data_IF_575195033598
#
_entry.id   IF_575195033598
#
_cell.length_a   1.000
_cell.length_b   1.000
_cell.length_c   1.000
_cell.angle_alpha   90.00
_cell.angle_beta   90.00
_cell.angle_gamma   90.00
#
_symmetry.space_group_name_H-M   'P 1'
#
loop_
_entity.id
_entity.type
_entity.pdbx_description
1 polymer ?
#
# COMPACT_ATOMS: atom_id res chain seq x y z
N UNK A 1 -6.35 0.40 23.75
CA UNK A 1 -6.83 1.87 22.19
C UNK A 1 -7.70 2.55 22.81
N UNK A 2 -8.18 3.93 22.19
CA UNK A 2 -9.43 4.89 21.91
C UNK A 2 -10.74 3.79 21.46
N UNK A 3 -11.41 3.25 22.07
CA UNK A 3 -12.78 2.64 21.77
C UNK A 3 -13.19 3.38 20.36
N UNK A 4 -13.11 4.59 20.71
CA UNK A 4 -14.25 5.88 20.15
C UNK A 4 -13.23 5.95 18.08
N UNK A 5 -11.94 5.65 18.65
CA UNK A 5 -10.99 5.37 17.16
C UNK A 5 -11.97 4.07 16.80
N UNK A 6 -11.63 3.09 16.97
CA UNK A 6 -11.88 2.22 16.51
C UNK A 6 -13.48 2.33 15.72
N UNK A 7 -14.39 2.73 16.34
CA UNK A 7 -15.67 2.55 15.60
C UNK A 7 -15.83 3.28 14.87
N UNK A 8 -15.30 4.95 14.56
CA UNK A 8 -15.40 5.80 13.27
C UNK A 8 -14.57 4.80 12.30
N UNK A 9 -13.32 4.16 12.76
CA UNK A 9 -12.52 3.35 11.47
C UNK A 9 -13.83 2.35 10.63
N UNK A 10 -14.30 1.93 11.61
CA UNK A 10 -15.78 0.39 11.66
C UNK A 10 -16.34 1.43 10.51
N UNK A 11 -16.92 2.61 10.83
CA UNK A 11 -18.31 3.58 10.28
C UNK A 11 -18.18 3.90 9.28
N UNK A 12 -16.43 4.25 8.71
CA UNK A 12 -15.96 4.88 7.70
C UNK A 12 -15.77 3.70 6.81
N UNK A 13 -15.54 2.31 7.11
CA UNK A 13 -15.24 1.26 6.27
C UNK A 13 -17.27 0.53 5.78
N UNK A 14 -17.60 0.65 6.91
CA UNK A 14 -19.51 0.87 6.29
C UNK A 14 -19.97 1.47 5.35
N UNK A 15 -19.59 3.18 5.69
CA UNK A 15 -20.10 4.19 4.65
C UNK A 15 -18.92 3.76 3.44
N UNK A 16 -17.77 3.59 2.98
CA UNK A 16 -16.97 3.11 2.42
C UNK A 16 -18.18 1.75 1.48
N UNK A 17 -18.51 1.12 1.74
CA UNK A 17 -18.90 -0.51 1.44
C UNK A 17 -20.21 0.10 0.50
N UNK A 18 -20.72 0.29 1.55
CA UNK A 18 -21.88 0.94 1.19
C UNK A 18 -22.30 1.31 -0.08
N UNK A 19 -21.74 2.38 -0.34
CA UNK A 19 -21.14 3.33 -1.33
C UNK A 19 -20.68 2.91 -2.56
N UNK A 20 -19.80 1.52 -2.99
CA UNK A 20 -19.63 0.50 -3.39
C UNK A 20 -18.18 0.68 -3.94
N UNK A 21 -17.23 1.38 -2.63
CA UNK A 21 -16.03 1.10 -2.61
C UNK A 21 -15.69 -0.42 -1.87
N UNK A 22 -15.07 -1.08 -2.44
CA UNK A 22 -14.40 -2.69 -2.11
C UNK A 22 -13.21 -2.61 -2.46
N UNK A 23 -11.73 -1.80 -2.74
CA UNK A 23 -10.92 -1.76 -2.35
C UNK A 23 -10.17 -1.13 -1.00
N UNK A 24 -9.50 -1.91 -0.15
CA UNK A 24 -8.67 -1.34 1.30
C UNK A 24 -7.54 -1.74 1.27
N UNK A 25 -6.87 -0.43 1.50
CA UNK A 25 -5.68 -0.46 0.71
C UNK A 25 -5.07 0.16 2.05
N UNK A 26 -3.78 -0.78 2.53
CA UNK A 26 -3.18 -1.02 3.67
C UNK A 26 -1.94 -0.96 3.78
N UNK A 27 -0.71 -1.33 4.70
CA UNK A 27 0.27 -1.62 4.42
C UNK A 27 1.06 -2.02 6.44
N UNK A 28 2.11 -3.30 6.11
CA UNK A 28 2.52 -3.51 7.34
C UNK A 28 2.86 -2.26 8.28
N UNK A 29 3.32 -0.98 7.44
CA UNK A 29 3.50 0.11 8.69
C UNK A 29 2.86 0.87 9.18
N UNK A 30 1.80 0.73 8.63
CA UNK A 30 0.55 2.10 8.98
C UNK A 30 -0.23 1.99 10.47
N UNK A 31 -0.31 2.95 10.77
CA UNK A 31 -1.23 3.45 11.98
C UNK A 31 0.06 3.80 13.18
N UNK A 32 -0.78 4.67 14.05
CA UNK A 32 0.19 4.99 15.43
C UNK A 32 1.31 3.79 15.97
N UNK A 33 1.26 2.50 15.78
CA UNK A 33 2.09 1.23 15.76
C UNK A 33 2.30 1.17 14.85
N UNK A 34 3.04 0.56 13.69
CA UNK A 34 3.42 -0.30 13.02
C UNK A 34 2.32 -1.89 13.33
N UNK A 35 1.97 -1.90 12.06
CA UNK A 35 1.10 -3.18 12.22
C UNK A 35 -0.87 -2.68 12.63
N UNK A 36 -0.85 -1.86 13.30
CA UNK A 36 -2.11 -1.46 14.09
C UNK A 36 -3.08 -1.76 13.21
N UNK A 37 -3.13 -0.68 12.02
CA UNK A 37 -3.90 -0.68 10.87
C UNK A 37 -4.56 -1.74 10.64
N UNK A 38 -3.43 -2.98 10.32
CA UNK A 38 -3.97 -4.23 9.58
C UNK A 38 -4.86 -4.91 10.81
N UNK A 39 -4.82 -4.72 12.11
CA UNK A 39 -5.03 -5.56 13.48
C UNK A 39 -6.28 -4.60 13.63
N UNK A 40 -6.42 -3.75 13.34
CA UNK A 40 -7.85 -3.19 13.65
C UNK A 40 -8.70 -3.68 12.41
N UNK A 41 -8.06 -3.39 10.91
CA UNK A 41 -8.78 -3.54 10.10
C UNK A 41 -9.40 -5.37 9.49
N UNK A 42 -8.15 -5.87 10.26
CA UNK A 42 -8.15 -7.60 10.79
C UNK A 42 -9.62 -8.19 11.67
N UNK A 43 -9.86 -7.27 12.42
CA UNK A 43 -10.77 -7.28 13.33
C UNK A 43 -12.07 -6.96 12.49
N UNK A 44 -12.39 -5.98 11.53
CA UNK A 44 -13.28 -5.46 11.20
C UNK A 44 -14.14 -6.86 10.21
N UNK A 45 -12.77 -6.93 9.76
CA UNK A 45 -13.01 -8.19 7.97
C UNK A 45 -13.68 -9.61 8.78
N UNK A 46 -13.18 -9.65 10.24
CA UNK A 46 -14.02 -10.96 10.99
C UNK A 46 -15.34 -10.78 11.76
N UNK A 47 -15.24 -9.53 12.37
CA UNK A 47 -16.70 -9.43 12.68
C UNK A 47 -17.65 -8.51 11.95
N UNK A 48 -17.43 -8.31 10.97
CA UNK A 48 -18.73 -7.68 10.05
C UNK A 48 -18.15 -8.10 8.60
N UNK A 49 -17.25 -8.31 7.66
CA UNK A 49 -17.33 -8.80 6.45
C UNK A 49 -16.98 -9.65 6.16
N UNK A 50 -16.59 -10.86 7.17
CA UNK A 50 -16.61 -12.01 7.09
C UNK A 50 -17.28 -12.61 5.24
N UNK A 51 -18.79 -12.30 5.37
CA UNK A 51 -19.62 -12.80 4.61
C UNK A 51 -19.55 -12.36 3.27
N UNK A 52 -18.56 -11.19 2.98
CA UNK A 52 -18.27 -10.53 1.87
C UNK A 52 -16.31 -10.55 1.07
N UNK A 53 -15.86 -11.24 2.20
CA UNK A 53 -14.41 -11.30 1.74
C UNK A 53 -13.92 -11.56 -0.21
N UNK A 54 -14.95 -12.38 -0.46
CA UNK A 54 -15.00 -12.31 -2.04
C UNK A 54 -14.99 -11.40 -3.26
N UNK A 55 -15.93 -10.60 -1.86
CA UNK A 55 -16.32 -8.68 -3.04
C UNK A 55 -15.46 -8.11 -2.56
N UNK A 56 -14.74 -8.19 -1.91
CA UNK A 56 -13.45 -7.54 -1.23
C UNK A 56 -12.04 -7.33 -1.61
N UNK A 57 -11.65 -6.29 -2.27
CA UNK A 57 -10.11 -6.15 -2.62
C UNK A 57 -9.20 -5.47 -1.46
N UNK A 58 -8.46 -6.80 -0.82
CA UNK A 58 -7.09 -6.29 0.71
C UNK A 58 -6.00 -5.96 -0.03
N UNK A 59 -5.69 -5.03 -0.15
CA UNK A 59 -4.06 -5.02 -0.24
C UNK A 59 -3.24 -4.88 0.82
N UNK A 60 -1.84 -5.16 0.91
CA UNK A 60 -1.00 -4.65 1.60
C UNK A 60 0.07 -4.25 0.67
N UNK A 61 1.47 -4.20 2.28
CA UNK A 61 2.65 -3.74 1.52
C UNK A 61 3.62 -3.91 2.18
N UNK A 62 4.84 -3.71 2.03
CA UNK A 62 6.20 -3.92 2.85
C UNK A 62 7.17 -3.43 2.36
N UNK A 63 8.50 -2.54 2.73
CA UNK A 63 9.34 -1.75 2.28
C UNK A 63 9.82 -0.93 3.46
N UNK A 64 9.10 -0.43 4.60
CA UNK A 64 9.42 0.49 5.16
C UNK A 64 9.91 -0.36 6.63
N UNK A 65 10.45 0.68 7.67
CA UNK A 65 11.35 -0.25 8.96
C UNK A 65 10.08 -0.89 9.78
N UNK A 66 9.82 -2.01 10.02
CA UNK A 66 9.00 -2.92 11.15
C UNK A 66 9.93 -3.46 12.18
N UNK A 67 11.12 -3.60 12.20
CA UNK A 67 11.85 -4.24 13.38
C UNK A 67 13.31 -3.74 13.06
N UNK A 68 13.99 -3.26 13.95
CA UNK A 68 15.35 -3.19 14.95
C UNK A 68 16.55 -4.61 14.03
N UNK A 69 17.61 -4.36 13.08
CA UNK A 69 18.42 -5.36 12.71
C UNK A 69 18.28 -5.03 11.38
N UNK A 70 19.31 -6.05 10.52
CA UNK A 70 19.41 -5.80 8.99
C UNK A 70 18.68 -6.32 8.10
N UNK A 71 17.53 -7.11 8.39
CA UNK A 71 16.26 -7.90 7.71
C UNK A 71 14.87 -7.04 8.12
N UNK A 72 14.82 -6.24 8.73
CA UNK A 72 13.56 -5.19 9.20
C UNK A 72 13.08 -4.53 8.08
N UNK A 73 13.45 -4.40 7.13
CA UNK A 73 13.10 -3.00 6.24
C UNK A 73 13.59 -3.06 5.19
N UNK A 74 13.62 -2.87 3.85
CA UNK A 74 13.65 -2.61 2.17
C UNK A 74 12.81 -3.51 1.48
N UNK A 75 13.47 -4.65 0.81
CA UNK A 75 13.24 -5.03 -0.31
C UNK A 75 13.55 -6.29 -0.65
N UNK A 76 14.43 -7.03 0.67
CA UNK A 76 15.07 -8.20 0.62
C UNK A 76 13.67 -9.95 0.48
N UNK A 77 14.09 -10.94 0.27
CA UNK A 77 13.59 -11.58 0.39
C UNK A 77 13.01 -12.48 1.61
N UNK A 78 13.70 -12.36 2.55
CA UNK A 78 13.60 -12.13 3.69
C UNK A 78 13.07 -11.57 4.55
N UNK A 79 12.85 -10.28 4.34
CA UNK A 79 12.29 -8.90 4.49
C UNK A 79 10.82 -9.87 3.93
N UNK A 80 10.69 -9.22 2.88
CA UNK A 80 9.26 -9.29 2.08
C UNK A 80 8.63 -10.61 2.30
N UNK A 81 8.92 -11.94 2.58
CA UNK A 81 8.10 -12.75 2.71
C UNK A 81 7.99 -12.45 4.60
N UNK A 82 8.63 -12.46 5.33
CA UNK A 82 8.30 -12.20 7.52
C UNK A 82 7.55 -11.72 7.12
N UNK A 83 7.63 -10.23 6.49
CA UNK A 83 6.58 -9.12 6.40
C UNK A 83 4.71 -9.50 5.99
N UNK A 84 4.78 -10.05 4.85
CA UNK A 84 3.70 -10.93 4.52
C UNK A 84 3.01 -11.33 5.34
N UNK A 85 3.97 -12.54 6.25
CA UNK A 85 3.00 -13.73 6.74
C UNK A 85 2.88 -12.83 8.38
N UNK A 86 3.52 -12.04 8.60
CA UNK A 86 2.95 -10.98 9.81
C UNK A 86 1.88 -10.01 9.36
N UNK A 87 1.74 -9.64 8.32
CA UNK A 87 0.39 -9.29 7.83
C UNK A 87 -0.93 -9.89 7.57
N UNK A 88 -0.84 -11.31 6.98
CA UNK A 88 -2.08 -12.34 6.68
C UNK A 88 -2.00 -12.50 8.33
N UNK A 89 -1.59 -12.59 9.23
CA UNK A 89 -1.24 -12.92 10.76
C UNK A 89 -2.02 -11.53 11.41
N UNK A 90 -1.93 -10.86 11.11
CA UNK A 90 -2.91 -9.61 11.99
C UNK A 90 -4.37 -9.33 11.16
N UNK A 91 -4.16 -9.24 9.62
CA UNK A 91 -5.16 -9.42 9.26
C UNK A 91 -6.41 -10.41 9.30
N UNK A 92 -5.92 -11.82 9.95
CA UNK A 92 -6.41 -12.78 9.77
C UNK A 92 -6.75 -13.78 8.71
N UNK A 93 -6.23 -13.41 7.60
CA UNK A 93 -6.18 -14.04 6.02
C UNK A 93 -5.17 -14.71 5.92
N UNK A 94 -5.76 -15.74 4.65
CA UNK A 94 -4.55 -16.46 4.02
C UNK A 94 -4.02 -16.39 3.19
N UNK A 95 -4.51 -15.37 2.30
CA UNK A 95 -4.11 -14.40 0.96
C UNK A 95 -4.65 -13.05 1.36
N UNK A 96 -4.16 -12.07 0.50
CA UNK A 96 -4.28 -10.65 0.32
C UNK A 96 -4.47 -10.22 -1.69
N UNK A 97 -5.74 -9.81 -1.91
CA UNK A 97 -5.37 -9.85 -3.31
C UNK A 97 -4.16 -9.30 -3.86
N UNK A 98 -3.98 -7.79 -3.51
CA UNK A 98 -2.24 -7.47 -4.09
C UNK A 98 -1.49 -7.17 -3.04
N UNK A 99 -0.21 -7.88 -3.17
CA UNK A 99 1.14 -7.38 -1.98
C UNK A 99 1.75 -6.57 -2.66
N UNK A 100 2.34 -5.38 -2.62
CA UNK A 100 3.31 -4.36 -3.26
C UNK A 100 4.35 -4.21 -2.26
N UNK A 101 5.21 -4.32 -3.30
CA UNK A 101 6.59 -3.57 -2.80
C UNK A 101 6.50 -1.73 -2.20
N UNK A 102 6.87 -1.80 -1.57
CA UNK A 102 6.47 -0.55 -1.08
C UNK A 102 7.36 0.58 -1.71
N UNK A 103 8.38 0.30 -1.84
CA UNK A 103 9.59 1.68 -2.39
C UNK A 103 10.37 0.91 -2.86
N UNK A 104 11.24 1.87 -4.16
CA UNK A 104 12.51 1.30 -4.37
C UNK A 104 13.61 0.93 -3.63
N UNK A 105 14.30 -0.17 -3.34
CA UNK A 105 15.56 -0.13 -2.09
C UNK A 105 16.82 -0.56 -3.23
N UNK A 106 17.83 0.65 -2.75
CA UNK A 106 18.67 0.97 -3.32
C UNK A 106 19.94 -0.18 -2.90
N UNK A 107 19.45 -0.75 -2.49
CA UNK A 107 21.06 -2.38 -1.80
C UNK A 107 20.60 -3.53 -2.33
N UNK A 108 19.20 -4.34 -2.49
CA UNK A 108 19.06 -5.36 -2.71
C UNK A 108 18.69 -5.33 -4.13
N UNK A 109 19.26 -6.07 -5.13
CA UNK A 109 19.10 -6.61 -5.97
C UNK A 109 17.99 -6.12 -6.94
N UNK A 110 16.75 -5.81 -8.06
CA UNK A 110 16.03 -5.74 -8.27
C UNK A 110 15.19 -7.11 -8.55
N UNK A 111 16.24 -7.98 -9.14
CA UNK A 111 15.75 -9.50 -9.73
C UNK A 111 15.26 -9.85 -8.07
N UNK A 112 16.26 -9.90 -7.05
CA UNK A 112 16.09 -10.84 -6.11
C UNK A 112 14.32 -10.60 -5.49
N UNK A 113 14.13 -9.07 -5.82
CA UNK A 113 12.60 -8.50 -5.10
C UNK A 113 11.75 -9.02 -5.93
N UNK A 114 12.18 -9.19 -7.11
CA UNK A 114 10.75 -9.48 -8.20
C UNK A 114 10.28 -11.02 -7.95
N UNK A 115 11.66 -11.66 -8.09
CA UNK A 115 10.98 -12.95 -7.55
C UNK A 115 10.91 -13.07 -6.76
N UNK A 116 11.07 -12.85 -5.57
CA UNK A 116 10.33 -12.58 -4.25
C UNK A 116 9.14 -12.76 -4.37
N UNK A 117 8.83 -11.31 -5.11
CA UNK A 117 6.71 -11.41 -5.60
C UNK A 117 6.61 -12.44 -6.32
N UNK A 118 6.83 -12.87 -7.35
CA UNK A 118 6.65 -13.96 -7.75
C UNK A 118 6.32 -15.49 -7.37
N UNK A 119 7.21 -16.35 -5.49
CA UNK A 119 7.31 -16.68 -4.89
C UNK A 119 6.08 -16.56 -4.03
N UNK A 120 5.61 -15.34 -3.84
CA UNK A 120 4.23 -14.89 -2.95
C UNK A 120 3.32 -15.25 -3.84
N UNK A 121 3.28 -15.09 -4.88
CA UNK A 121 1.80 -15.43 -5.54
C UNK A 121 2.41 -17.22 -5.82
N UNK A 122 3.02 -17.69 -6.20
CA UNK A 122 2.95 -18.69 -6.86
C UNK A 122 2.65 -19.61 -5.14
N UNK A 123 2.87 -19.32 -3.86
CA UNK A 123 2.33 -19.83 -2.74
C UNK A 123 1.28 -19.60 -2.24
N UNK A 124 0.56 -18.91 -2.87
CA UNK A 124 -0.47 -18.29 -2.95
C UNK A 124 -1.66 -17.67 -1.67
N UNK A 125 -0.21 -16.53 -1.58
CA UNK A 125 -0.24 -15.76 -0.45
C UNK A 125 -0.74 -14.22 -0.71
N UNK A 126 -0.50 -13.83 -1.95
CA UNK A 126 -1.27 -12.97 -2.79
C UNK A 126 -1.39 -13.28 -4.30
N UNK A 127 -2.75 -12.79 -5.11
CA UNK A 127 -3.30 -12.99 -6.10
C UNK A 127 -2.48 -12.41 -6.95
N UNK A 128 -2.28 -10.98 -7.11
CA UNK A 128 -1.58 -9.74 -7.51
C UNK A 128 -0.49 -9.69 -6.88
N UNK A 129 0.53 -8.60 -7.69
CA UNK A 129 1.33 -7.99 -7.17
C UNK A 129 1.54 -6.84 -7.83
N UNK A 130 2.23 -5.71 -6.91
CA UNK A 130 2.27 -4.14 -7.31
C UNK A 130 3.40 -3.72 -6.71
N UNK A 131 4.28 -2.70 -7.33
CA UNK A 131 4.82 -1.99 -6.72
C UNK A 131 4.62 -0.54 -6.22
N UNK A 132 5.34 0.11 -5.49
CA UNK A 132 4.73 1.46 -4.86
C UNK A 132 6.16 2.39 -5.43
N UNK A 133 6.35 3.56 -5.83
CA UNK A 133 7.03 4.77 -5.16
C UNK A 133 8.59 4.14 -6.07
N UNK A 134 8.01 3.53 -7.43
CA UNK A 134 8.82 3.45 -8.37
C UNK A 134 8.93 4.65 -9.45
N UNK A 135 10.20 5.05 -9.81
CA UNK A 135 10.49 5.75 -11.02
C UNK A 135 9.67 5.10 -12.38
N UNK A 136 10.07 5.45 -13.79
CA UNK A 136 9.78 4.85 -15.27
C UNK A 136 10.58 3.71 -15.43
N UNK A 137 12.03 4.18 -15.17
CA UNK A 137 13.08 3.08 -16.02
C UNK A 137 13.03 1.78 -14.86
N UNK A 138 12.98 2.27 -13.19
CA UNK A 138 13.07 1.30 -12.73
C UNK A 138 11.80 0.05 -12.70
N UNK A 139 10.64 0.89 -12.78
CA UNK A 139 9.13 0.17 -13.25
C UNK A 139 9.19 -0.38 -14.72
N UNK A 140 9.65 -0.32 -15.54
CA UNK A 140 10.12 -1.01 -16.83
C UNK A 140 10.44 -2.58 -16.51
N UNK A 141 12.22 -2.00 -15.90
CA UNK A 141 12.98 -3.34 -15.53
C UNK A 141 12.23 -4.22 -14.67
N UNK A 142 11.20 -3.92 -13.56
CA UNK A 142 10.52 -4.44 -12.88
C UNK A 142 9.41 -5.08 -13.32
N UNK A 143 8.37 -4.92 -14.66
CA UNK A 143 7.87 -5.62 -15.49
C UNK A 143 8.06 -6.25 -16.13
N UNK A 144 8.97 -6.06 -17.47
CA UNK A 144 10.19 -6.74 -17.49
C UNK A 144 10.49 -8.18 -17.39
N UNK A 145 10.36 -8.25 -16.12
CA UNK A 145 11.25 -9.87 -15.02
C UNK A 145 10.06 -10.22 -14.74
N UNK A 146 8.75 -9.78 -14.28
CA UNK A 146 7.83 -10.37 -13.78
C UNK A 146 7.23 -10.76 -14.62
N UNK A 147 7.12 -10.00 -15.96
CA UNK A 147 6.35 -10.67 -17.30
C UNK A 147 7.19 -11.85 -17.95
N UNK A 148 8.50 -11.81 -17.71
CA UNK A 148 9.12 -12.99 -18.20
C UNK A 148 8.95 -14.10 -17.34
N UNK A 149 8.74 -14.10 -15.95
CA UNK A 149 8.33 -14.70 -14.99
C UNK A 149 7.10 -15.07 -14.84
N UNK A 150 6.06 -14.42 -15.72
CA UNK A 150 4.35 -15.48 -15.69
C UNK A 150 4.07 -14.79 -14.46
N UNK A 151 4.25 -13.73 -13.49
CA UNK A 151 4.15 -13.29 -12.65
C UNK A 151 2.82 -12.48 -13.08
N UNK A 152 1.56 -11.91 -12.43
CA UNK A 152 0.11 -11.04 -12.15
C UNK A 152 0.23 -9.59 -11.92
N UNK A 153 1.27 -8.77 -12.75
CA UNK A 153 1.89 -7.72 -12.21
C UNK A 153 1.14 -6.67 -12.22
N UNK A 154 -0.05 -5.58 -12.07
CA UNK A 154 -1.44 -5.11 -12.24
C UNK A 154 -0.99 -3.90 -12.28
N UNK A 155 -0.18 -3.09 -10.89
CA UNK A 155 -0.76 -1.52 -10.65
C UNK A 155 0.52 -1.11 -9.85
N UNK A 156 0.94 0.00 -10.26
CA UNK A 156 1.65 1.09 -9.28
C UNK A 156 0.99 1.81 -8.76
N UNK A 157 1.58 2.25 -7.57
CA UNK A 157 1.10 3.48 -6.88
C UNK A 157 2.12 4.48 -6.09
N UNK A 158 1.61 5.55 -6.35
CA UNK A 158 2.77 6.58 -6.19
C UNK A 158 1.59 8.25 -5.71
N UNK A 159 2.47 9.07 -5.12
CA UNK A 159 1.72 10.19 -4.95
C UNK A 159 1.62 10.85 -6.34
N UNK A 160 0.51 11.16 -6.22
CA UNK A 160 -0.17 12.27 -7.37
C UNK A 160 -0.90 12.70 -7.05
N UNK A 161 -0.88 14.33 -7.26
CA UNK A 161 -2.16 15.50 -7.16
C UNK A 161 -1.40 16.71 -8.27
N UNK A 162 -2.64 17.75 -8.21
CA UNK A 162 -2.31 19.29 -8.54
C UNK A 162 -0.85 19.53 -8.29
N UNK A 163 -0.48 19.57 -6.99
CA UNK A 163 0.71 19.66 -6.36
C UNK A 163 2.03 18.95 -7.05
N UNK A 164 2.06 17.31 -6.54
CA UNK A 164 3.09 16.54 -7.13
C UNK A 164 2.52 16.10 -8.26
N UNK A 165 3.47 16.66 -9.29
CA UNK A 165 3.26 15.68 -10.48
C UNK A 165 4.28 14.65 -11.05
N UNK A 166 5.51 14.42 -9.88
CA UNK A 166 7.17 13.82 -10.39
C UNK A 166 6.60 12.85 -11.54
N UNK A 167 5.45 11.64 -11.08
CA UNK A 167 5.33 10.79 -11.77
C UNK A 167 4.80 10.98 -13.84
N UNK A 168 4.76 12.07 -13.58
CA UNK A 168 5.09 12.92 -14.76
C UNK A 168 6.17 13.14 -15.75
N UNK A 169 7.12 13.33 -14.64
CA UNK A 169 8.54 13.57 -14.66
C UNK A 169 9.47 12.85 -14.48
N UNK A 170 9.05 11.84 -14.16
CA UNK A 170 10.37 10.32 -14.12
C UNK A 170 10.14 9.71 -14.80
N UNK A 171 9.01 9.96 -16.01
CA UNK A 171 8.59 8.97 -16.68
C UNK A 171 7.16 7.93 -16.20
N UNK A 172 7.19 7.83 -15.35
CA UNK A 172 6.53 6.21 -14.43
C UNK A 172 4.96 6.59 -15.47
N UNK A 173 4.22 7.64 -15.73
CA UNK A 173 3.07 7.51 -16.09
C UNK A 173 3.18 7.39 -17.88
N UNK A 174 3.84 7.42 -18.04
CA UNK A 174 4.78 6.88 -19.97
C UNK A 174 4.63 5.56 -19.52
N UNK A 175 5.66 4.92 -19.04
CA UNK A 175 6.24 3.21 -18.69
C UNK A 175 4.85 2.45 -18.16
N UNK A 176 4.25 2.98 -17.47
CA UNK A 176 2.71 2.26 -16.86
C UNK A 176 1.56 2.40 -18.49
N UNK A 177 1.55 3.10 -18.91
CA UNK A 177 0.77 2.85 -20.11
C UNK A 177 1.67 2.19 -21.65
N UNK A 178 2.65 1.97 -21.77
CA UNK A 178 3.32 1.39 -22.29
C UNK A 178 3.56 -0.09 -21.97
N UNK A 179 3.51 -0.64 -20.50
CA UNK A 179 3.39 -1.55 -19.89
C UNK A 179 1.60 -2.37 -19.51
N UNK A 180 1.00 -1.36 -20.03
CA UNK A 180 -0.50 -1.47 -19.74
C UNK A 180 -0.46 -1.83 -18.51
N UNK A 181 -0.36 -1.25 -17.19
CA UNK A 181 -0.18 -1.43 -15.78
C UNK A 181 -1.10 0.02 -15.32
N UNK A 182 -1.55 -0.39 -14.03
CA UNK A 182 -2.42 0.54 -13.49
C UNK A 182 -1.65 1.89 -12.77
N UNK A 183 -2.26 2.49 -12.68
CA UNK A 183 -1.75 3.76 -11.20
C UNK A 183 -3.08 3.75 -10.50
N UNK A 184 -2.45 3.62 -9.17
CA UNK A 184 -3.49 3.99 -8.23
C UNK A 184 -2.95 5.46 -7.55
N UNK A 185 -3.51 6.16 -7.08
CA UNK A 185 -2.83 7.63 -6.65
C UNK A 185 -2.85 7.39 -5.00
N UNK A 186 -1.69 7.85 -4.28
CA UNK A 186 -1.81 8.00 -2.93
C UNK A 186 -1.96 9.53 -2.37
N UNK A 187 -2.06 9.86 -1.02
CA UNK A 187 -2.61 11.55 -1.16
C UNK A 187 -2.76 12.87 -2.57
N UNK A 188 -3.94 12.13 -3.08
CA UNK A 188 -4.73 12.69 -4.40
C UNK A 188 -5.77 14.41 -3.60
N UNK A 189 -5.74 14.59 -2.28
CA UNK A 189 -6.19 15.62 -1.22
C UNK A 189 -4.85 16.50 -1.56
N UNK A 190 -3.42 16.25 -1.31
CA UNK A 190 -2.07 16.94 -1.40
C UNK A 190 -2.67 17.32 0.65
N UNK A 191 -2.72 15.61 1.25
CA UNK A 191 -3.07 15.68 3.06
C UNK A 191 -3.77 16.82 3.13
N UNK A 192 -5.16 17.27 2.39
CA UNK A 192 -6.19 17.84 2.98
C UNK A 192 -6.11 19.52 2.36
N UNK A 193 -4.64 19.42 1.40
CA UNK A 193 -4.66 21.08 1.48
C UNK A 193 -5.84 21.09 -0.12
N UNK A 194 -6.05 20.53 -0.67
CA UNK A 194 -6.86 20.68 -1.54
C UNK A 194 -8.16 20.66 -1.18
N UNK A 195 -8.64 20.70 -0.25
CA UNK A 195 -10.16 21.04 0.57
C UNK A 195 -10.25 22.29 0.61
N UNK A 196 -11.66 22.61 0.97
CA UNK A 196 -11.83 23.72 1.71
C UNK A 196 -11.55 23.99 3.11
N UNK A 197 -11.02 23.29 3.24
CA UNK A 197 -10.75 23.77 5.02
C UNK A 197 -9.32 24.65 5.37
N UNK A 198 -8.47 24.96 3.88
CA UNK A 198 -7.53 25.79 4.09
C UNK A 198 -7.35 26.87 3.36
N UNK A 199 -8.86 27.42 3.10
CA UNK A 199 -9.10 28.72 1.75
C UNK A 199 -9.35 29.76 2.56
N UNK A 200 -9.83 29.55 3.97
CA UNK A 200 -9.41 30.84 5.46
C UNK A 200 -7.82 30.86 6.11
N UNK A 201 -6.99 30.39 5.65
CA UNK A 201 -5.69 30.03 6.39
C UNK A 201 -5.67 28.48 7.11
N UNK A 202 -4.64 28.39 7.67
CA UNK A 202 -4.74 27.03 8.56
C UNK A 202 -5.29 27.08 9.77
N UNK A 203 -5.82 25.90 9.18
CA UNK A 203 -7.26 25.92 10.66
C UNK A 203 -5.95 25.64 12.00
N UNK A 204 -6.41 25.53 13.50
CA UNK A 204 -5.57 25.46 14.36
C UNK A 204 -5.54 23.78 14.86
N UNK A 205 -6.18 23.00 14.58
CA UNK A 205 -6.33 21.76 14.69
C UNK A 205 -5.49 20.99 13.12
N UNK A 206 -5.07 21.54 12.15
CA UNK A 206 -4.04 21.39 11.24
C UNK A 206 -3.06 20.75 11.83
N UNK A 207 -2.65 19.54 10.52
CA UNK A 207 -1.13 18.66 10.90
C UNK A 207 -0.13 19.81 10.59
N UNK A 208 -0.21 20.20 10.31
CA UNK A 208 1.20 21.87 10.87
C UNK A 208 1.22 21.94 11.98
N UNK A 209 0.18 22.22 12.84
CA UNK A 209 0.27 22.43 13.97
C UNK A 209 0.39 21.65 14.93
N UNK A 210 -0.17 20.11 15.00
CA UNK A 210 0.02 19.27 15.55
C UNK A 210 0.51 17.82 15.49
N UNK A 211 1.82 17.88 14.55
CA UNK A 211 1.87 16.54 14.27
C UNK A 211 2.96 16.61 12.88
N UNK A 212 3.76 17.75 13.14
CA UNK A 212 4.74 18.15 11.93
C UNK A 212 5.45 16.83 11.14
N UNK A 213 5.27 15.49 11.40
CA UNK A 213 5.44 14.37 10.51
C UNK A 213 5.78 14.21 8.78
N UNK A 214 4.84 15.28 8.41
CA UNK A 214 4.30 14.77 7.01
C UNK A 214 5.01 16.15 5.92
N UNK A 215 5.31 17.29 6.86
CA UNK A 215 5.59 18.51 6.51
C UNK A 215 7.26 18.62 5.58
#
# INVERSE_FOLDING_TARGET
>A
GDTGVYENMKQMCFTAFDNGITHFDLANNYGPQPGSAEENFGKILREEFSSYRDELIVSTKAGYDMWPGPYGNWGSRKYLIASLDQSLKRLGLDYVDIFYHHRMDPETPLEETMETLVQIVRSGKALYVGISNYDGETMKRAADILEELHCPFIINQNSYNIFNRTIEKNGLKQAAAEKKKGIISFSPLAQGMLTDRYLNGIPKDSRVNTDGRFL
#
